data_IF_008361753810
#
_entry.id   IF_008361753810
#
_cell.length_a   1.000
_cell.length_b   1.000
_cell.length_c   1.000
_cell.angle_alpha   90.00
_cell.angle_beta   90.00
_cell.angle_gamma   90.00
#
_symmetry.space_group_name_H-M   'P 1'
#
loop_
_entity.id
_entity.type
_entity.pdbx_description
1 polymer ?
#
# COMPACT_ATOMS: atom_id res chain seq x y z
N UNK A 1 -17.85 -18.24 -76.05
CA UNK A 1 -18.78 -18.58 -75.17
C UNK A 1 -18.11 -19.00 -74.35
N UNK A 2 -18.89 -18.24 -72.97
CA UNK A 2 -18.27 -18.86 -71.54
C UNK A 2 -17.26 -17.82 -70.83
N UNK A 3 -17.65 -16.57 -70.73
CA UNK A 3 -17.25 -15.72 -69.97
C UNK A 3 -17.88 -15.33 -68.71
N UNK A 4 -19.25 -15.50 -68.36
CA UNK A 4 -19.86 -14.77 -67.56
C UNK A 4 -19.35 -15.68 -65.95
N UNK A 5 -18.77 -16.75 -65.75
CA UNK A 5 -18.95 -17.42 -64.55
C UNK A 5 -17.48 -17.19 -63.68
N UNK A 6 -17.03 -15.74 -63.48
CA UNK A 6 -15.28 -15.51 -62.82
C UNK A 6 -15.80 -14.73 -62.19
N UNK A 7 -17.12 -13.50 -62.28
CA UNK A 7 -17.18 -12.67 -61.73
C UNK A 7 -17.94 -12.63 -60.29
N UNK A 8 -18.74 -13.39 -60.41
CA UNK A 8 -19.25 -13.92 -59.03
C UNK A 8 -19.19 -14.73 -57.88
N UNK A 9 -17.66 -14.86 -58.16
CA UNK A 9 -17.28 -15.44 -56.47
C UNK A 9 -16.14 -14.78 -56.59
N UNK A 10 -15.79 -14.02 -56.56
CA UNK A 10 -14.75 -13.00 -55.90
C UNK A 10 -15.66 -11.96 -55.21
N UNK A 11 -16.87 -11.26 -55.44
CA UNK A 11 -17.16 -10.27 -54.46
C UNK A 11 -17.68 -11.29 -53.58
N UNK A 12 -18.47 -12.48 -53.29
CA UNK A 12 -18.86 -12.89 -52.23
C UNK A 12 -17.62 -13.28 -51.10
N UNK A 13 -16.17 -13.19 -51.28
CA UNK A 13 -15.39 -13.58 -50.96
C UNK A 13 -14.60 -12.53 -49.67
N UNK A 14 -15.04 -11.41 -50.52
CA UNK A 14 -14.58 -9.68 -50.11
C UNK A 14 -15.51 -9.36 -48.93
N UNK A 15 -17.19 -9.91 -48.73
CA UNK A 15 -18.03 -9.60 -47.91
C UNK A 15 -17.84 -9.94 -46.75
N UNK A 16 -17.34 -11.52 -46.54
CA UNK A 16 -17.41 -12.42 -45.12
C UNK A 16 -15.57 -11.81 -44.87
N UNK A 17 -14.73 -11.28 -45.20
CA UNK A 17 -13.75 -11.04 -44.48
C UNK A 17 -13.60 -9.13 -43.71
N UNK A 18 -14.50 -8.67 -43.92
CA UNK A 18 -15.03 -7.06 -43.58
C UNK A 18 -16.06 -7.64 -42.14
N UNK A 19 -16.81 -8.82 -42.15
CA UNK A 19 -17.73 -8.89 -41.37
C UNK A 19 -16.99 -9.64 -40.04
N UNK A 20 -15.48 -10.27 -40.26
CA UNK A 20 -14.96 -10.99 -39.46
C UNK A 20 -13.68 -9.98 -38.54
N UNK A 21 -13.23 -8.68 -39.32
CA UNK A 21 -12.49 -7.72 -38.37
C UNK A 21 -13.31 -6.89 -37.68
N UNK A 22 -14.80 -6.93 -37.53
CA UNK A 22 -15.42 -5.67 -36.65
C UNK A 22 -15.56 -6.33 -35.47
N UNK A 23 -15.35 -7.87 -35.16
CA UNK A 23 -16.15 -8.32 -33.78
C UNK A 23 -14.56 -8.37 -32.75
N UNK A 24 -13.91 -8.02 -33.33
CA UNK A 24 -12.11 -8.40 -32.36
C UNK A 24 -11.91 -7.42 -31.48
N UNK A 25 -12.49 -5.96 -31.92
CA UNK A 25 -12.29 -4.82 -31.61
C UNK A 25 -13.37 -4.41 -30.27
N UNK A 26 -14.62 -4.92 -29.71
CA UNK A 26 -15.51 -5.07 -28.58
C UNK A 26 -14.44 -5.45 -26.92
N UNK A 27 -13.97 -5.35 -26.98
CA UNK A 27 -13.51 -5.78 -25.31
C UNK A 27 -14.05 -4.15 -25.08
N UNK A 28 -15.75 -4.04 -24.98
CA UNK A 28 -15.76 -3.60 -23.76
C UNK A 28 -15.26 -3.00 -22.77
N UNK A 29 -14.96 -2.05 -22.59
CA UNK A 29 -14.82 -1.47 -20.88
C UNK A 29 -15.99 -1.26 -20.73
N UNK A 30 -16.37 -2.82 -19.90
CA UNK A 30 -17.51 -2.65 -19.02
C UNK A 30 -17.46 -1.71 -17.80
N UNK A 31 -18.01 -0.35 -18.19
CA UNK A 31 -18.23 0.74 -17.50
C UNK A 31 -18.65 -0.14 -16.36
N UNK A 32 -18.42 0.03 -14.80
CA UNK A 32 -18.99 -0.34 -13.34
C UNK A 32 -20.14 0.38 -13.39
N UNK A 33 -20.81 -0.25 -14.07
CA UNK A 33 -22.27 -0.02 -14.09
C UNK A 33 -22.99 0.04 -12.57
N UNK A 34 -23.13 1.64 -11.76
CA UNK A 34 -23.38 2.06 -10.60
C UNK A 34 -22.52 1.82 -9.51
N UNK A 35 -21.56 3.32 -9.58
CA UNK A 35 -20.77 3.18 -8.64
C UNK A 35 -21.54 4.60 -7.28
N UNK A 36 -21.71 4.23 -6.23
CA UNK A 36 -22.03 5.28 -5.06
C UNK A 36 -21.65 6.04 -5.38
N UNK A 37 -20.32 6.07 -5.82
CA UNK A 37 -19.31 7.86 -5.45
C UNK A 37 -18.28 7.33 -6.75
N UNK A 38 -18.45 8.17 -7.23
CA UNK A 38 -17.18 8.57 -8.28
C UNK A 38 -15.95 9.59 -7.63
N UNK A 39 -16.21 10.55 -7.19
CA UNK A 39 -15.19 11.42 -6.23
C UNK A 39 -14.93 11.11 -5.28
N UNK A 40 -13.78 10.33 -4.95
CA UNK A 40 -13.17 10.29 -3.62
C UNK A 40 -11.92 10.87 -3.18
N UNK A 41 -11.81 10.81 -1.58
CA UNK A 41 -10.64 11.87 -1.24
C UNK A 41 -10.42 10.97 -0.46
N UNK A 42 -8.74 10.45 -0.40
CA UNK A 42 -7.95 9.68 0.53
C UNK A 42 -6.75 9.93 0.87
N UNK A 43 -6.79 9.94 2.46
CA UNK A 43 -5.63 10.86 3.38
C UNK A 43 -4.25 10.19 3.21
N UNK A 44 -3.51 10.47 3.51
CA UNK A 44 -2.08 9.90 3.17
C UNK A 44 -0.87 10.44 4.41
N UNK A 45 0.14 9.95 5.08
CA UNK A 45 0.99 10.54 5.83
C UNK A 45 2.12 10.30 4.54
N UNK A 46 3.21 11.36 4.28
CA UNK A 46 4.15 10.91 3.48
C UNK A 46 5.19 10.25 3.67
N UNK A 47 4.99 8.68 3.63
CA UNK A 47 5.51 7.73 4.36
C UNK A 47 5.95 7.01 2.66
N UNK A 48 6.82 6.26 2.70
CA UNK A 48 6.76 4.89 1.68
C UNK A 48 5.73 4.10 1.42
N UNK A 49 5.17 3.73 2.30
CA UNK A 49 4.05 2.77 2.69
C UNK A 49 2.92 3.11 1.75
N UNK A 50 2.56 4.75 1.43
CA UNK A 50 1.55 5.00 1.04
C UNK A 50 1.44 5.23 -0.98
N UNK A 51 2.93 4.40 -0.90
CA UNK A 51 3.32 4.14 -2.58
C UNK A 51 1.68 3.27 -3.87
N UNK A 52 1.49 2.14 -2.98
CA UNK A 52 0.66 1.72 -3.72
C UNK A 52 -1.01 2.49 -4.25
N UNK A 53 -1.05 3.79 -3.14
CA UNK A 53 -2.04 4.51 -3.68
C UNK A 53 -1.39 5.74 -4.39
N UNK A 54 0.15 6.04 -4.43
CA UNK A 54 0.52 7.12 -5.46
C UNK A 54 0.47 6.29 -7.03
N UNK A 55 0.76 5.18 -6.77
CA UNK A 55 1.10 4.00 -7.86
C UNK A 55 -0.12 4.37 -8.91
N UNK A 56 -1.30 4.19 -7.94
CA UNK A 56 -2.78 3.93 -8.22
C UNK A 56 -2.94 5.24 -9.23
N UNK A 57 -3.27 6.35 -8.59
CA UNK A 57 -2.94 7.63 -9.01
C UNK A 57 -2.70 7.93 -10.35
N UNK A 58 -0.96 7.56 -10.21
CA UNK A 58 -0.42 7.99 -11.58
C UNK A 58 -0.56 7.17 -12.65
N UNK A 59 -0.58 6.44 -12.20
CA UNK A 59 -0.99 5.48 -13.67
C UNK A 59 -2.23 5.33 -14.26
N UNK A 60 -3.05 6.49 -13.59
CA UNK A 60 -4.71 6.52 -13.50
C UNK A 60 -5.56 5.01 -13.31
N UNK A 61 -5.36 4.04 -12.61
CA UNK A 61 -5.57 2.87 -12.27
C UNK A 61 -7.30 2.99 -11.61
N UNK A 62 -7.73 4.26 -11.05
CA UNK A 62 -8.80 4.77 -10.43
C UNK A 62 -9.53 5.26 -11.28
N UNK A 63 -8.94 6.03 -12.47
CA UNK A 63 -9.90 6.12 -13.70
C UNK A 63 -10.26 4.79 -14.58
N UNK A 64 -9.56 3.97 -14.32
CA UNK A 64 -9.61 2.75 -15.52
C UNK A 64 -10.92 2.12 -14.83
N UNK A 65 -11.51 2.50 -13.83
CA UNK A 65 -12.54 1.97 -12.74
C UNK A 65 -13.71 2.98 -12.19
N UNK A 66 -13.24 4.03 -13.21
CA UNK A 66 -14.11 5.21 -13.03
C UNK A 66 -14.43 5.74 -12.06
N UNK A 67 -13.01 6.11 -11.33
CA UNK A 67 -13.16 6.62 -9.84
C UNK A 67 -12.48 7.98 -10.06
N UNK A 68 -12.82 9.05 -9.76
CA UNK A 68 -11.93 10.22 -9.58
C UNK A 68 -11.28 10.43 -8.07
N UNK A 69 -10.14 10.30 -8.01
CA UNK A 69 -9.46 10.18 -6.74
C UNK A 69 -8.51 11.35 -6.61
N UNK A 70 -8.66 12.04 -5.27
CA UNK A 70 -7.87 12.95 -5.08
C UNK A 70 -6.58 12.47 -3.96
N UNK A 71 -6.04 12.30 -3.65
CA UNK A 71 -4.85 12.34 -2.43
C UNK A 71 -4.73 13.61 -1.56
N UNK A 72 -5.08 13.39 -0.51
CA UNK A 72 -4.10 14.74 0.36
C UNK A 72 -3.73 14.30 1.32
N UNK A 73 -2.29 14.92 1.74
CA UNK A 73 -1.63 14.45 2.76
C UNK A 73 -1.98 15.20 3.99
N UNK A 74 -2.04 14.36 5.23
CA UNK A 74 -2.14 14.80 6.45
C UNK A 74 -0.81 15.02 6.93
N UNK A 75 -1.39 15.65 8.32
CA UNK A 75 0.04 16.09 9.32
C UNK A 75 0.41 15.31 10.32
N UNK A 76 -0.32 14.40 10.69
CA UNK A 76 -0.03 13.69 11.52
C UNK A 76 -1.28 12.61 11.71
N UNK A 77 -0.97 10.80 12.29
CA UNK A 77 -2.35 9.97 12.22
C UNK A 77 -3.04 10.57 12.88
N UNK A 78 -3.24 11.14 13.56
CA UNK A 78 -4.24 11.43 14.62
C UNK A 78 -5.74 12.42 13.07
N UNK A 79 -5.21 13.29 13.00
CA UNK A 79 -5.45 14.19 12.13
C UNK A 79 -6.60 13.42 10.96
N UNK A 80 -5.19 12.37 10.85
CA UNK A 80 -5.71 11.61 9.37
C UNK A 80 -7.04 10.58 9.73
N UNK A 81 -7.28 9.83 10.82
CA UNK A 81 -7.68 9.24 11.68
C UNK A 81 -9.29 9.90 11.93
N UNK A 82 -9.32 11.58 12.44
CA UNK A 82 -10.41 12.07 12.73
C UNK A 82 -11.01 12.53 11.42
N UNK A 83 -10.16 12.71 10.74
CA UNK A 83 -11.07 13.03 9.39
C UNK A 83 -11.35 11.98 8.65
N UNK A 84 -11.47 10.57 8.35
CA UNK A 84 -11.50 9.04 7.83
C UNK A 84 -13.59 9.05 9.24
N UNK A 85 -13.09 9.73 10.18
CA UNK A 85 -14.31 9.20 11.18
C UNK A 85 -15.16 10.74 11.37
N UNK A 86 -14.91 11.60 10.40
CA UNK A 86 -15.73 12.69 10.46
C UNK A 86 -16.56 12.44 8.66
N UNK A 87 -15.85 11.82 8.15
CA UNK A 87 -16.72 11.70 6.68
C UNK A 87 -15.89 12.46 5.47
N UNK A 88 -14.54 13.58 6.35
CA UNK A 88 -14.24 14.39 5.17
C UNK A 88 -13.53 13.46 4.18
N UNK A 89 -12.30 12.84 4.73
CA UNK A 89 -12.12 11.52 3.46
C UNK A 89 -12.46 10.69 3.82
N UNK A 90 -12.63 9.85 2.48
CA UNK A 90 -13.43 8.71 2.07
C UNK A 90 -12.47 7.34 2.65
N UNK A 91 -11.23 7.26 2.68
CA UNK A 91 -10.22 6.40 3.18
C UNK A 91 -9.10 7.07 3.61
N UNK A 92 -8.50 6.16 4.00
CA UNK A 92 -6.94 6.63 3.82
C UNK A 92 -5.54 5.49 3.94
N UNK A 93 -4.55 5.97 4.18
CA UNK A 93 -3.46 4.58 4.26
C UNK A 93 -3.48 5.08 5.87
N UNK A 94 -3.28 3.57 6.26
CA UNK A 94 -3.31 3.96 7.63
C UNK A 94 -2.26 3.15 8.62
N UNK A 95 -1.75 3.04 9.92
CA UNK A 95 -1.08 2.24 10.35
C UNK A 95 -2.34 0.98 10.90
N UNK A 96 -1.95 -0.25 10.33
CA UNK A 96 -2.89 -1.35 10.68
C UNK A 96 -3.75 -1.54 12.37
N UNK A 97 -2.73 -0.91 13.34
CA UNK A 97 -3.44 -0.74 14.62
C UNK A 97 -4.51 -0.01 14.96
N UNK A 98 -4.55 1.34 13.94
CA UNK A 98 -5.56 2.69 14.44
C UNK A 98 -7.21 2.00 13.95
N UNK A 99 -7.60 1.71 12.82
CA UNK A 99 -8.79 0.74 12.77
C UNK A 99 -9.43 -0.14 13.96
N UNK A 100 -8.07 -0.81 14.46
CA UNK A 100 -9.02 -1.56 15.79
C UNK A 100 -8.95 -1.42 17.14
N UNK A 101 -8.04 -0.23 17.34
CA UNK A 101 -8.25 1.07 17.88
C UNK A 101 -9.15 1.60 18.53
N UNK A 102 -9.49 2.37 17.12
CA UNK A 102 -11.10 3.04 17.15
C UNK A 102 -12.31 2.37 17.08
N UNK A 103 -12.45 1.22 16.83
CA UNK A 103 -13.18 -0.05 17.07
C UNK A 103 -12.90 -0.49 18.45
N UNK A 104 -12.56 -0.59 19.21
CA UNK A 104 -12.66 -0.73 20.78
C UNK A 104 -12.62 0.43 21.56
N UNK A 105 -12.11 1.69 21.14
CA UNK A 105 -12.46 2.74 21.69
C UNK A 105 -11.26 3.39 22.39
N UNK A 106 -10.42 2.79 21.83
CA UNK A 106 -8.87 3.58 22.42
C UNK A 106 -8.49 5.04 21.51
N UNK A 107 -9.01 6.10 22.11
CA UNK A 107 -9.23 7.68 21.72
C UNK A 107 -10.80 7.72 21.38
N UNK A 108 -10.60 7.67 20.07
CA UNK A 108 -12.17 8.47 19.99
C UNK A 108 -12.85 6.99 19.25
N UNK A 109 -14.14 6.26 20.03
CA UNK A 109 -14.83 5.05 19.23
C UNK A 109 -15.59 5.91 18.10
N UNK A 110 -15.12 4.71 16.80
CA UNK A 110 -15.77 4.31 15.85
C UNK A 110 -15.80 3.18 14.96
N UNK A 111 -16.50 3.03 13.89
CA UNK A 111 -16.28 1.67 13.24
C UNK A 111 -15.82 2.23 12.01
N UNK A 112 -14.66 1.63 11.82
CA UNK A 112 -13.61 2.07 10.74
C UNK A 112 -13.26 0.32 10.44
N UNK A 113 -13.86 0.02 8.89
CA UNK A 113 -12.71 -0.99 8.64
C UNK A 113 -11.56 -1.12 8.02
N UNK A 114 -10.91 -2.08 7.57
CA UNK A 114 -9.53 -2.09 6.96
C UNK A 114 -9.92 -2.82 5.64
N UNK A 115 -10.13 -1.90 4.25
CA UNK A 115 -10.17 -2.69 3.16
C UNK A 115 -8.92 -3.59 2.68
N UNK A 116 -8.29 -3.29 2.65
CA UNK A 116 -6.46 -4.42 2.16
C UNK A 116 -6.05 -3.87 3.15
N UNK A 117 -4.79 -4.85 3.18
CA UNK A 117 -3.23 -4.40 3.88
C UNK A 117 -2.70 -4.14 2.86
N UNK A 118 -1.98 -2.48 2.18
CA UNK A 118 -1.06 -2.14 1.76
C UNK A 118 0.19 -3.06 1.17
N UNK A 119 0.73 -3.15 2.57
CA UNK A 119 2.58 -3.70 2.47
C UNK A 119 2.25 -4.69 3.71
N UNK A 120 3.69 -5.49 3.23
CA UNK A 120 3.54 -6.85 4.43
C UNK A 120 5.06 -6.49 5.08
N UNK A 121 5.62 -6.83 6.00
CA UNK A 121 6.93 -6.87 6.77
C UNK A 121 7.60 -5.41 7.19
N UNK A 122 7.16 -4.50 7.12
CA UNK A 122 7.61 -3.34 6.77
C UNK A 122 8.07 -2.99 8.04
N UNK A 123 8.06 -3.80 9.53
CA UNK A 123 8.62 -3.32 10.10
C UNK A 123 10.15 -3.66 10.69
N UNK A 124 10.78 -2.53 11.40
CA UNK A 124 12.03 -2.61 11.55
C UNK A 124 12.56 -1.77 13.07
N UNK A 125 13.37 -1.80 13.48
CA UNK A 125 14.20 -1.09 14.95
C UNK A 125 15.24 -0.69 14.03
N UNK A 126 15.36 0.60 14.19
CA UNK A 126 16.89 1.25 13.76
C UNK A 126 17.37 1.95 15.00
N UNK A 127 18.75 1.56 15.14
CA UNK A 127 19.71 2.08 16.24
C UNK A 127 20.37 3.23 15.82
N UNK A 128 20.84 3.93 16.50
CA UNK A 128 22.02 4.62 16.37
C UNK A 128 23.83 4.14 16.04
N UNK A 129 24.25 4.29 14.58
CA UNK A 129 25.33 3.93 15.14
C UNK A 129 26.02 3.28 16.03
N UNK A 130 26.51 4.07 16.75
CA UNK A 130 27.03 4.13 18.54
C UNK A 130 26.50 2.81 19.03
N UNK A 131 25.20 2.48 19.21
CA UNK A 131 24.28 1.48 19.56
C UNK A 131 24.79 0.28 18.83
N UNK A 132 24.64 0.17 17.07
CA UNK A 132 25.21 -0.76 16.65
C UNK A 132 26.72 -1.43 16.75
N UNK A 133 27.66 -0.08 16.85
CA UNK A 133 28.94 -1.01 16.83
C UNK A 133 29.28 -1.45 18.20
N UNK A 134 28.48 -1.65 19.71
CA UNK A 134 28.30 -2.11 20.82
C UNK A 134 27.81 -3.28 20.25
N UNK A 135 26.14 -3.23 19.79
CA UNK A 135 25.78 -4.97 19.73
C UNK A 135 26.63 -5.93 18.65
N UNK A 136 27.15 -5.38 17.55
CA UNK A 136 27.30 -6.00 16.29
C UNK A 136 28.48 -7.32 16.95
N UNK A 137 29.22 -7.23 17.70
CA UNK A 137 29.83 -8.04 18.29
C UNK A 137 28.95 -8.92 18.57
N UNK A 138 27.84 -8.80 19.15
CA UNK A 138 27.52 -9.86 20.16
C UNK A 138 26.37 -11.12 18.75
N UNK A 139 26.66 -10.21 17.02
CA UNK A 139 25.73 -10.52 16.24
C UNK A 139 26.18 -11.98 15.92
N UNK A 140 25.85 -13.09 15.99
CA UNK A 140 26.02 -14.18 14.94
C UNK A 140 26.84 -13.95 13.37
N UNK A 141 27.44 -14.41 13.04
CA UNK A 141 28.61 -14.13 11.53
C UNK A 141 27.80 -15.55 11.16
N UNK A 142 27.78 -15.31 9.49
CA UNK A 142 27.45 -16.42 8.30
C UNK A 142 28.74 -17.22 7.49
N UNK A 143 28.44 -17.66 7.13
CA UNK A 143 29.92 -18.73 6.90
C UNK A 143 30.74 -16.98 5.96
N UNK A 144 30.23 -16.50 5.43
CA UNK A 144 30.88 -15.04 4.78
C UNK A 144 31.88 -13.92 5.47
N UNK A 145 31.25 -14.82 7.05
CA UNK A 145 31.50 -13.63 7.97
C UNK A 145 30.74 -12.43 8.07
N UNK A 146 29.59 -12.10 7.32
CA UNK A 146 28.80 -10.89 7.84
C UNK A 146 28.02 -11.54 8.59
N UNK A 147 27.07 -10.62 9.17
CA UNK A 147 26.18 -10.80 10.11
C UNK A 147 25.10 -11.38 9.80
N UNK A 148 24.16 -12.29 10.60
CA UNK A 148 23.99 -13.25 9.95
C UNK A 148 22.55 -12.70 9.85
N UNK A 149 21.23 -12.85 9.52
CA UNK A 149 20.26 -12.56 9.13
C UNK A 149 18.48 -13.11 9.42
N UNK A 150 17.56 -12.95 9.95
CA UNK A 150 17.31 -11.48 10.50
C UNK A 150 18.30 -11.76 11.73
N UNK A 151 18.59 -10.41 12.16
CA UNK A 151 19.16 -9.93 13.64
C UNK A 151 18.45 -9.68 14.98
N UNK A 152 19.13 -10.82 15.42
CA UNK A 152 18.15 -11.25 16.60
C UNK A 152 18.27 -9.68 17.45
N UNK A 153 17.04 -9.68 18.26
CA UNK A 153 16.90 -8.58 19.48
C UNK A 153 17.59 -8.83 20.53
N UNK A 154 18.59 -9.84 21.18
CA UNK A 154 18.29 -10.72 21.93
C UNK A 154 20.40 -9.82 21.58
N UNK A 155 20.85 -9.67 20.70
CA UNK A 155 22.03 -8.84 20.51
C UNK A 155 22.27 -7.54 21.16
N UNK A 156 21.19 -7.32 21.44
CA UNK A 156 21.09 -5.57 21.69
C UNK A 156 21.01 -5.58 23.39
N UNK A 157 20.54 -6.94 23.48
CA UNK A 157 20.15 -6.62 25.34
C UNK A 157 21.95 -6.55 26.23
N UNK A 158 22.81 -7.11 25.86
CA UNK A 158 24.26 -6.21 26.47
C UNK A 158 24.49 -4.84 26.76
N UNK A 159 24.16 -4.27 25.39
CA UNK A 159 24.23 -2.91 25.24
C UNK A 159 23.02 -2.12 26.29
N UNK A 160 21.35 -2.94 26.29
CA UNK A 160 20.79 -2.37 27.45
C UNK A 160 21.12 -1.91 29.06
N UNK A 161 21.86 -3.23 29.18
CA UNK A 161 22.53 -3.70 30.13
C UNK A 161 23.72 -2.77 31.05
N UNK A 162 24.51 -2.45 29.51
CA UNK A 162 25.66 -1.64 29.98
C UNK A 162 25.06 -0.07 30.67
N UNK A 163 24.18 0.04 29.97
CA UNK A 163 23.47 1.55 29.90
C UNK A 163 22.72 1.70 31.71
N UNK A 164 21.82 0.38 31.77
CA UNK A 164 21.37 0.37 33.25
C UNK A 164 22.36 0.16 34.25
N UNK A 165 23.25 -0.11 33.75
CA UNK A 165 24.42 -0.40 34.96
C UNK A 165 25.27 0.93 35.22
N UNK A 166 25.38 2.12 34.02
CA UNK A 166 25.85 3.13 34.11
C UNK A 166 24.90 4.27 34.55
N UNK A 167 23.81 4.07 35.38
CA UNK A 167 22.73 4.36 35.35
C UNK A 167 22.36 5.61 34.45
N UNK A 168 22.72 5.22 32.58
CA UNK A 168 21.71 5.92 31.85
C UNK A 168 20.57 5.14 31.21
N UNK A 169 19.71 6.11 30.82
CA UNK A 169 18.53 5.95 30.14
C UNK A 169 18.85 5.09 29.11
N UNK A 170 17.92 3.62 28.29
CA UNK A 170 18.08 3.47 27.19
C UNK A 170 16.36 4.06 26.74
N UNK A 171 16.43 5.36 25.77
CA UNK A 171 15.30 5.65 25.25
C UNK A 171 15.53 4.93 23.64
N UNK A 172 13.85 4.72 23.45
CA UNK A 172 13.88 4.17 22.42
C UNK A 172 12.37 4.76 21.58
N UNK A 173 12.44 5.06 20.19
CA UNK A 173 11.43 6.05 19.56
C UNK A 173 10.45 4.86 19.53
N UNK A 174 8.85 5.22 19.44
CA UNK A 174 7.68 4.83 19.14
C UNK A 174 7.27 5.56 17.93
N UNK A 175 6.33 5.41 16.88
CA UNK A 175 5.33 5.64 15.18
C UNK A 175 4.40 6.51 16.56
N UNK A 176 3.52 5.23 17.13
CA UNK A 176 2.23 5.99 17.41
C UNK A 176 1.41 4.96 18.65
N UNK A 177 0.82 5.26 19.77
CA UNK A 177 0.59 4.34 20.42
C UNK A 177 -0.44 2.69 20.04
N UNK A 178 -0.98 3.34 18.93
CA UNK A 178 -1.84 1.65 17.70
C UNK A 178 -1.38 1.37 17.05
N UNK A 179 0.46 1.68 16.67
CA UNK A 179 0.90 1.54 15.75
C UNK A 179 1.61 -0.67 16.00
N UNK A 180 2.00 -0.95 14.60
CA UNK A 180 2.43 -2.27 15.24
C UNK A 180 3.92 -2.05 15.41
N UNK A 181 4.57 -1.01 15.53
CA UNK A 181 5.69 -0.21 15.86
C UNK A 181 6.18 -0.60 17.15
N UNK A 182 4.99 -1.22 17.81
CA UNK A 182 5.11 -0.84 19.16
C UNK A 182 5.37 -1.95 20.39
#
# INVERSE_FOLDING_TARGET
MNTFKRKSLAATLSLAVSLGLGSLLSTAVQAVENLEKEDLKFGFIKLTDMAPLAIAYEKGFFEDEGLYVTLEAQANWKVLLDRVISGELDGAHMLSGQPLGATIGFGTKADIITAFVMDLNGNAITVANSVWDEMKPNIPTNADGLPQHPISAEALAPVVEKYKSEGKPFNMGMVFPVSTHN
#
